data_IF_889168090140
#
_entry.id   IF_889168090140
#
_cell.length_a   1.000
_cell.length_b   1.000
_cell.length_c   1.000
_cell.angle_alpha   90.00
_cell.angle_beta   90.00
_cell.angle_gamma   90.00
#
_symmetry.space_group_name_H-M   'P 1'
#
loop_
_entity.id
_entity.type
_entity.pdbx_description
1 polymer ?
#
# COMPACT_ATOMS: atom_id res chain seq x y z
N UNK A 1 -15.71 -4.87 22.13
CA UNK A 1 -15.86 -6.04 20.65
C UNK A 1 -14.56 -5.27 19.77
N UNK A 2 -13.52 -5.42 19.77
CA UNK A 2 -12.81 -4.92 18.34
C UNK A 2 -13.41 -5.34 17.85
N UNK A 3 -13.21 -4.30 16.13
CA UNK A 3 -13.98 -5.45 14.77
C UNK A 3 -13.12 -5.63 14.01
N UNK A 4 -13.57 -7.12 13.78
CA UNK A 4 -12.72 -7.89 12.81
C UNK A 4 -12.02 -7.46 11.54
N UNK A 5 -10.98 -6.97 11.52
CA UNK A 5 -10.16 -6.34 10.52
C UNK A 5 -10.56 -7.44 9.06
N UNK A 6 -10.26 -6.94 7.73
CA UNK A 6 -11.05 -7.55 7.06
C UNK A 6 -9.44 -7.32 5.88
N UNK A 7 -8.27 -8.31 6.09
CA UNK A 7 -7.18 -8.42 5.42
C UNK A 7 -6.85 -7.58 3.55
N UNK A 8 -8.32 -8.47 3.05
CA UNK A 8 -7.85 -8.82 1.41
C UNK A 8 -8.36 -7.09 1.52
N UNK A 9 -9.81 -6.87 2.34
CA UNK A 9 -10.17 -5.53 1.77
C UNK A 9 -9.40 -4.19 2.46
N UNK A 10 -8.43 -4.43 3.03
CA UNK A 10 -7.57 -3.73 3.42
C UNK A 10 -6.16 -3.75 2.65
N UNK A 11 -5.69 -4.39 2.12
CA UNK A 11 -5.20 -4.99 0.91
C UNK A 11 -5.74 -3.98 -0.83
N UNK A 12 -7.03 -4.38 -0.46
CA UNK A 12 -7.36 -3.61 -1.67
C UNK A 12 -7.34 -2.25 -1.76
N UNK A 13 -7.75 -1.75 -0.40
CA UNK A 13 -7.91 -0.10 -0.14
C UNK A 13 -6.16 0.57 -0.32
N UNK A 14 -5.28 -0.25 -0.09
CA UNK A 14 -4.00 -0.21 0.05
C UNK A 14 -3.62 0.17 -1.34
N UNK A 15 -3.51 -1.17 -2.35
CA UNK A 15 -3.31 -0.66 -3.94
C UNK A 15 -3.99 0.19 -4.44
N UNK A 16 -4.70 1.05 -3.99
CA UNK A 16 -6.16 1.65 -4.73
C UNK A 16 -5.16 3.08 -4.52
N UNK A 17 -4.57 3.27 -3.95
CA UNK A 17 -3.80 4.86 -3.27
C UNK A 17 -2.63 4.86 -3.92
N UNK A 18 -2.07 3.38 -4.56
CA UNK A 18 -0.52 3.79 -5.32
C UNK A 18 -1.52 4.08 -6.93
N UNK A 19 -2.24 3.72 -6.95
CA UNK A 19 -2.97 3.98 -8.33
C UNK A 19 -4.13 5.42 -8.65
N UNK A 20 -4.16 5.85 -7.39
CA UNK A 20 -4.77 7.04 -7.49
C UNK A 20 -4.47 8.52 -8.09
N UNK A 21 -4.46 8.73 -9.08
CA UNK A 21 -4.64 9.88 -9.62
C UNK A 21 -4.88 11.41 -9.69
N UNK A 22 -6.13 11.36 -8.65
CA UNK A 22 -6.64 12.61 -7.89
C UNK A 22 -5.35 12.84 -6.30
N UNK A 23 -5.04 13.76 -6.98
CA UNK A 23 -4.09 14.60 -5.41
C UNK A 23 -4.66 14.62 -3.66
N UNK A 24 -5.64 15.09 -4.13
CA UNK A 24 -7.01 15.29 -2.60
C UNK A 24 -7.75 13.90 -2.58
N UNK A 25 -8.30 13.24 -3.75
CA UNK A 25 -8.41 11.48 -2.81
C UNK A 25 -7.16 10.49 -2.50
N UNK A 26 -6.05 10.64 -3.03
CA UNK A 26 -4.87 9.96 -2.80
C UNK A 26 -4.60 10.58 -1.41
N UNK A 27 -4.60 11.98 -1.05
CA UNK A 27 -4.42 12.45 0.00
C UNK A 27 -5.51 11.32 1.53
N UNK A 28 -6.53 12.10 1.04
CA UNK A 28 -7.55 11.41 1.86
C UNK A 28 -7.55 9.65 2.05
N UNK A 29 -7.35 8.66 0.98
CA UNK A 29 -6.61 7.42 1.04
C UNK A 29 -5.94 7.13 2.11
N UNK A 30 -4.48 8.15 1.96
CA UNK A 30 -3.65 7.92 2.81
C UNK A 30 -3.85 7.97 4.64
N UNK A 31 -4.60 9.01 5.02
CA UNK A 31 -5.06 9.72 5.93
C UNK A 31 -6.28 8.15 6.64
N UNK A 32 -7.00 7.56 5.49
CA UNK A 32 -7.70 6.72 5.85
C UNK A 32 -7.26 5.47 6.11
N UNK A 33 -5.93 5.11 5.83
CA UNK A 33 -5.11 3.48 5.58
C UNK A 33 -4.03 3.55 6.80
N UNK A 34 -3.20 4.98 7.05
CA UNK A 34 -2.48 5.31 8.08
C UNK A 34 -2.31 6.00 8.90
N UNK A 35 -2.28 5.67 10.61
CA UNK A 35 -2.17 6.85 11.44
C UNK A 35 -1.25 8.09 10.75
N UNK A 36 -1.41 9.15 11.96
CA UNK A 36 -0.72 10.46 11.47
C UNK A 36 0.58 10.39 11.04
N UNK A 37 1.10 9.36 12.45
CA UNK A 37 2.86 9.77 12.34
C UNK A 37 2.95 7.93 11.74
N UNK A 38 2.32 7.24 11.37
CA UNK A 38 1.92 5.87 10.04
C UNK A 38 3.72 5.97 9.93
N UNK A 39 4.13 5.14 9.81
CA UNK A 39 5.48 4.88 8.62
C UNK A 39 5.94 3.40 7.50
N UNK A 40 6.49 3.88 7.05
CA UNK A 40 6.45 2.99 5.66
C UNK A 40 8.00 2.89 5.79
N UNK A 41 8.34 1.46 5.29
CA UNK A 41 10.03 1.18 4.82
C UNK A 41 10.28 0.18 3.98
N UNK A 42 11.18 0.70 3.52
CA UNK A 42 11.56 -0.46 1.96
C UNK A 42 13.17 -0.03 1.68
N UNK A 43 14.10 -1.20 1.34
CA UNK A 43 15.12 -0.97 1.32
C UNK A 43 16.29 -0.34 2.41
N UNK A 44 17.04 0.92 2.46
CA UNK A 44 17.15 1.73 3.18
C UNK A 44 16.20 2.90 3.30
N UNK A 45 15.30 3.26 3.08
CA UNK A 45 14.27 4.19 2.69
C UNK A 45 13.46 4.02 3.96
N UNK A 46 13.07 5.31 4.72
CA UNK A 46 12.24 5.54 5.71
C UNK A 46 11.37 6.71 5.26
N UNK A 47 10.00 6.14 5.49
CA UNK A 47 9.14 7.43 5.03
C UNK A 47 8.39 7.61 5.92
N UNK A 48 7.95 8.49 7.08
CA UNK A 48 7.14 9.15 7.98
C UNK A 48 6.17 10.04 7.53
N UNK A 49 4.99 9.36 8.66
CA UNK A 49 3.68 11.04 8.38
C UNK A 49 3.27 10.83 7.18
N UNK A 50 1.85 11.44 7.17
CA UNK A 50 1.42 11.95 5.98
C UNK A 50 2.23 12.54 4.77
N UNK A 51 2.79 13.41 5.08
CA UNK A 51 3.43 14.51 3.99
C UNK A 51 4.24 13.60 3.67
N UNK A 52 5.45 12.61 3.63
CA UNK A 52 6.20 11.80 3.40
C UNK A 52 5.45 10.70 2.61
N UNK A 53 4.71 9.92 3.22
CA UNK A 53 4.19 8.98 2.13
C UNK A 53 3.19 9.39 1.43
N UNK A 54 2.66 10.82 1.59
CA UNK A 54 2.10 11.11 0.15
C UNK A 54 3.36 11.33 -1.14
N UNK A 55 4.27 12.20 -0.74
CA UNK A 55 5.61 12.42 -1.65
C UNK A 55 5.99 10.38 -2.02
N UNK A 56 5.84 9.68 -1.68
CA UNK A 56 6.51 8.32 -2.07
C UNK A 56 5.33 7.56 -2.66
N UNK A 57 4.68 7.51 -2.37
CA UNK A 57 3.11 7.15 -3.37
C UNK A 57 3.09 7.97 -4.59
N UNK A 58 3.15 9.39 -4.45
CA UNK A 58 2.78 10.18 -5.65
C UNK A 58 4.07 9.43 -6.64
N UNK A 59 5.35 10.07 -6.33
CA UNK A 59 6.43 9.32 -7.08
C UNK A 59 6.69 8.35 -7.75
N UNK A 60 6.06 7.08 -6.97
CA UNK A 60 5.64 5.64 -6.96
C UNK A 60 4.90 5.24 -8.55
N UNK A 61 3.61 6.31 -8.46
CA UNK A 61 2.56 6.38 -9.36
C UNK A 61 2.66 7.17 -10.25
N UNK A 62 3.80 8.31 -10.29
CA UNK A 62 3.88 9.51 -11.64
C UNK A 62 4.63 8.21 -12.62
N UNK A 63 5.89 7.71 -11.67
CA UNK A 63 6.56 6.41 -12.41
C UNK A 63 5.98 5.68 -13.03
N UNK A 64 5.50 4.54 -12.51
CA UNK A 64 5.30 3.21 -12.94
C UNK A 64 3.48 3.20 -13.44
N UNK A 65 2.65 4.06 -12.79
CA UNK A 65 1.56 4.14 -13.27
C UNK A 65 0.63 5.37 -14.26
N UNK A 66 1.31 6.53 -14.03
CA UNK A 66 1.20 6.93 -15.01
C UNK A 66 2.00 7.38 -16.44
N UNK A 67 3.31 7.54 -15.75
CA UNK A 67 4.60 7.14 -17.10
C UNK A 67 4.72 6.02 -17.99
N UNK A 68 5.15 4.73 -16.98
CA UNK A 68 4.95 3.59 -17.71
C UNK A 68 3.81 2.23 -18.49
N UNK A 69 2.61 3.40 -17.56
CA UNK A 69 1.00 2.63 -17.93
C UNK A 69 1.22 1.42 -17.51
N UNK A 70 1.50 1.08 -15.80
CA UNK A 70 1.29 0.41 -15.43
C UNK A 70 0.27 0.05 -14.13
N UNK A 71 -0.27 -0.47 -13.72
CA UNK A 71 -1.40 -0.55 -12.48
C UNK A 71 -1.17 -1.60 -11.45
N UNK A 72 -0.79 -1.55 -10.10
CA UNK A 72 -0.78 -2.26 -9.01
C UNK A 72 -2.30 -3.12 -8.25
N UNK A 73 -2.28 -4.42 -8.25
CA UNK A 73 -3.06 -4.78 -7.88
C UNK A 73 -2.52 -6.00 -6.70
N UNK A 74 -3.23 -5.88 -5.65
CA UNK A 74 -3.31 -6.70 -4.22
C UNK A 74 -3.98 -8.24 -4.94
N UNK A 75 -3.00 -9.45 -4.55
CA UNK A 75 -2.90 -10.68 -4.58
C UNK A 75 -3.67 -11.51 -3.71
N UNK A 76 -5.28 -12.30 -4.10
CA UNK A 76 -6.11 -12.73 -3.66
C UNK A 76 -5.40 -13.45 -2.30
N UNK A 77 -3.93 -12.99 -1.38
CA UNK A 77 -3.16 -13.79 -0.43
C UNK A 77 -3.78 -12.92 1.16
N UNK A 78 -4.18 -11.87 1.01
CA UNK A 78 -3.61 -11.21 2.29
C UNK A 78 -4.55 -11.78 3.07
N UNK A 79 -3.51 -11.77 4.58
CA UNK A 79 -4.05 -12.83 5.84
C UNK A 79 -3.60 -11.54 6.98
N UNK A 80 -4.54 -11.82 7.79
CA UNK A 80 -4.21 -11.30 9.16
C UNK A 80 -3.80 -12.23 9.98
N UNK A 81 -2.96 -11.75 11.30
CA UNK A 81 -2.65 -12.51 12.33
C UNK A 81 -2.40 -11.42 13.58
N UNK A 82 -3.46 -11.66 14.58
CA UNK A 82 -3.23 -10.62 15.59
C UNK A 82 -3.26 -9.17 15.10
N UNK A 83 -2.83 -8.06 15.31
CA UNK A 83 -2.70 -6.63 14.48
C UNK A 83 -1.04 -6.63 13.56
N UNK A 84 -1.37 -7.76 12.71
CA UNK A 84 -0.15 -7.97 11.18
C UNK A 84 -1.00 -8.46 10.01
N UNK A 85 -0.49 -7.51 9.19
CA UNK A 85 -1.35 -7.73 8.15
C UNK A 85 -0.20 -7.83 6.69
N UNK A 86 -0.55 -8.95 6.19
CA UNK A 86 0.00 -9.24 4.92
C UNK A 86 -0.29 -9.47 4.03
N UNK A 87 0.31 -9.41 2.74
CA UNK A 87 -0.34 -9.53 1.41
C UNK A 87 0.64 -9.47 0.75
N UNK A 88 0.52 -10.21 -0.96
CA UNK A 88 1.75 -9.63 -1.96
C UNK A 88 0.83 -8.58 -3.02
N UNK A 89 1.68 -7.27 -3.21
CA UNK A 89 1.49 -6.74 -4.30
C UNK A 89 2.15 -7.04 -5.67
N UNK A 90 1.29 -6.77 -6.91
CA UNK A 90 1.83 -7.08 -8.35
C UNK A 90 1.48 -5.74 -8.80
N UNK A 91 2.29 -5.79 -10.00
CA UNK A 91 2.53 -4.61 -11.06
C UNK A 91 2.54 -5.09 -12.25
N UNK A 92 1.68 -4.78 -13.00
CA UNK A 92 1.42 -5.07 -14.18
C UNK A 92 0.94 -4.40 -15.22
N UNK A 93 0.86 -4.22 -16.49
CA UNK A 93 0.79 -2.99 -17.83
C UNK A 93 -0.86 -3.11 -17.64
N UNK A 94 -1.31 -1.86 -17.73
CA UNK A 94 -2.91 -1.67 -17.68
C UNK A 94 -4.09 -2.63 -18.68
N UNK A 95 -3.17 -2.79 -19.02
CA UNK A 95 -3.97 -3.60 -20.78
C UNK A 95 -3.77 -5.53 -20.42
N UNK A 96 -2.55 -5.88 -19.42
CA UNK A 96 -2.80 -6.99 -19.13
C UNK A 96 -2.40 -7.53 -17.94
N UNK A 97 -3.02 -8.96 -18.02
CA UNK A 97 -2.43 -9.54 -16.62
C UNK A 97 -1.33 -10.42 -16.65
N UNK A 98 0.17 -10.02 -17.21
CA UNK A 98 1.32 -10.67 -17.46
C UNK A 98 1.69 -9.74 -15.71
N UNK A 99 1.70 -10.22 -15.02
CA UNK A 99 3.06 -9.64 -13.71
C UNK A 99 4.42 -9.36 -14.12
N UNK A 100 4.87 -8.29 -13.91
CA UNK A 100 6.03 -7.75 -14.38
C UNK A 100 6.81 -7.33 -13.00
N UNK A 101 6.28 -7.40 -12.17
CA UNK A 101 6.96 -7.00 -10.37
C UNK A 101 5.90 -7.61 -9.29
N UNK A 102 6.75 -8.53 -8.42
CA UNK A 102 5.91 -7.93 -7.34
C UNK A 102 6.62 -7.73 -5.85
N UNK A 103 6.23 -8.00 -4.61
CA UNK A 103 6.67 -7.35 -3.59
C UNK A 103 5.73 -7.95 -2.63
N UNK A 104 6.01 -7.99 -1.54
CA UNK A 104 5.43 -8.39 0.12
C UNK A 104 5.27 -7.08 1.13
N UNK A 105 4.30 -7.09 1.53
CA UNK A 105 3.92 -5.97 2.35
C UNK A 105 3.97 -6.83 3.54
N UNK A 106 4.00 -6.29 4.77
CA UNK A 106 4.03 -6.51 6.26
C UNK A 106 3.17 -5.41 7.13
N UNK A 107 2.26 -4.69 7.42
CA UNK A 107 1.77 -4.21 8.37
C UNK A 107 1.28 -4.57 9.34
N UNK A 108 1.71 -3.36 10.43
CA UNK A 108 1.23 -3.56 11.80
C UNK A 108 0.14 -2.56 12.10
N UNK A 109 -0.78 -3.17 12.24
CA UNK A 109 -2.39 -2.19 12.56
C UNK A 109 -2.63 -2.07 13.88
N UNK A 110 -3.49 -1.16 14.03
CA UNK A 110 -4.14 -0.19 15.51
C UNK A 110 -5.87 -1.45 15.57
N UNK A 111 -6.30 -1.00 17.01
CA UNK A 111 -7.34 -1.82 16.69
C UNK A 111 -8.46 -1.26 16.08
N UNK A 112 -8.94 -0.08 15.44
CA UNK A 112 -9.54 0.39 13.93
C UNK A 112 -8.83 -0.30 12.62
N UNK A 113 -7.79 -1.07 12.26
CA UNK A 113 -6.99 -1.46 11.38
C UNK A 113 -6.04 -0.25 10.20
N UNK A 114 -6.02 0.95 11.27
CA UNK A 114 -5.48 1.95 10.67
C UNK A 114 -3.67 1.53 11.04
N UNK A 115 -2.98 1.62 9.80
CA UNK A 115 -1.94 1.33 9.68
C UNK A 115 -0.59 2.03 10.22
N UNK A 116 0.09 1.59 11.40
CA UNK A 116 1.58 1.78 12.52
C UNK A 116 2.38 1.93 11.60
N UNK A 117 3.12 0.79 10.94
CA UNK A 117 4.04 0.67 10.42
C UNK A 117 3.86 -0.38 8.87
N UNK A 118 4.76 -0.13 8.13
CA UNK A 118 4.09 -0.80 6.74
C UNK A 118 6.00 -0.84 6.17
N UNK A 119 6.05 -2.69 6.48
CA UNK A 119 6.94 -2.93 5.99
C UNK A 119 7.37 -3.52 4.16
N UNK A 120 7.62 -3.18 3.43
CA UNK A 120 7.34 -3.39 2.09
C UNK A 120 8.77 -3.87 1.73
N UNK A 121 8.65 -5.04 1.02
CA UNK A 121 9.78 -6.06 0.78
C UNK A 121 9.61 -6.14 -0.56
N UNK A 122 11.18 -5.24 -1.48
CA UNK A 122 10.65 -6.09 -2.80
C UNK A 122 11.90 -7.40 -3.52
N UNK A 123 11.50 -8.00 -3.89
CA UNK A 123 12.30 -9.21 -4.52
C UNK A 123 13.98 -8.35 -4.75
N UNK A 124 15.39 -8.95 -4.86
CA UNK A 124 16.47 -8.39 -5.27
C UNK A 124 16.48 -8.70 -6.53
#
# INVERSE_FOLDING_TARGET
>A
MTRSINAQALAARYVAVWNETDAERRRTGIADLWVPDGEHYVGERAVLGYEALEARVRGSHEKNVRDDGNRFRAAANARLLHDVVTFTWEMLPADSDTVLATGLEVLTVNAEGRILVDYQFVPA
#
